data_IF_777966966315
#
_entry.id   IF_777966966315
#
_cell.length_a   1.000
_cell.length_b   1.000
_cell.length_c   1.000
_cell.angle_alpha   90.00
_cell.angle_beta   90.00
_cell.angle_gamma   90.00
#
_symmetry.space_group_name_H-M   'P 1'
#
loop_
_entity.id
_entity.type
_entity.pdbx_description
1 polymer ?
#
# COMPACT_ATOMS: atom_id res chain seq x y z
N UNK A 1 -13.78 -4.35 -15.50
CA UNK A 1 -13.77 -4.58 -14.20
C UNK A 1 -12.30 -5.07 -13.33
N UNK A 2 -12.41 -6.23 -13.84
CA UNK A 2 -11.41 -6.98 -13.22
C UNK A 2 -9.54 -6.43 -13.86
N UNK A 3 -9.29 -5.35 -14.41
CA UNK A 3 -8.30 -5.11 -14.62
C UNK A 3 -7.85 -4.18 -13.70
N UNK A 4 -8.65 -3.22 -13.06
CA UNK A 4 -8.58 -1.89 -11.80
C UNK A 4 -8.46 -2.86 -10.51
N UNK A 5 -8.99 -4.05 -10.46
CA UNK A 5 -8.59 -4.85 -9.31
C UNK A 5 -7.10 -5.12 -9.01
N UNK A 6 -6.53 -5.98 -10.13
CA UNK A 6 -5.68 -6.47 -10.52
C UNK A 6 -4.05 -5.09 -10.46
N UNK A 7 -4.92 -4.19 -11.12
CA UNK A 7 -3.63 -3.16 -10.89
C UNK A 7 -3.71 -2.66 -9.42
N UNK A 8 -4.84 -2.82 -9.00
CA UNK A 8 -4.81 -2.55 -7.43
C UNK A 8 -3.53 -3.70 -6.83
N UNK A 9 -3.95 -4.68 -6.64
CA UNK A 9 -2.89 -5.58 -5.89
C UNK A 9 -1.91 -5.22 -7.07
N UNK A 10 -1.25 -5.21 -7.74
CA UNK A 10 0.23 -5.05 -8.44
C UNK A 10 0.58 -3.90 -7.71
N UNK A 11 0.40 -2.85 -7.78
CA UNK A 11 0.64 -1.53 -6.82
C UNK A 11 0.58 -2.24 -5.55
N UNK A 12 -0.15 -2.21 -4.81
CA UNK A 12 -0.19 -2.37 -3.25
C UNK A 12 0.83 -3.63 -2.99
N UNK A 13 1.26 -4.32 -3.77
CA UNK A 13 2.40 -6.00 -3.55
C UNK A 13 3.59 -5.16 -3.85
N UNK A 14 4.11 -4.62 -4.70
CA UNK A 14 5.13 -3.48 -5.12
C UNK A 14 5.34 -2.17 -4.39
N UNK A 15 4.29 -1.54 -3.94
CA UNK A 15 4.71 -0.57 -2.39
C UNK A 15 4.99 -1.37 -1.35
N UNK A 16 4.29 -2.73 -1.21
CA UNK A 16 4.47 -3.36 -0.25
C UNK A 16 5.54 -4.17 -0.11
N UNK A 17 6.13 -4.13 -1.25
CA UNK A 17 7.94 -4.41 -0.79
C UNK A 17 8.77 -3.78 -0.71
N UNK A 18 8.80 -2.72 -1.72
CA UNK A 18 9.54 -1.69 -1.27
C UNK A 18 9.63 -1.16 0.08
N UNK A 19 7.98 -1.11 0.77
CA UNK A 19 8.23 -0.43 2.32
C UNK A 19 8.83 -1.79 3.55
N UNK A 20 8.29 -3.27 3.05
CA UNK A 20 8.72 -4.05 3.63
C UNK A 20 10.29 -4.23 3.61
N UNK A 21 11.09 -3.99 2.67
CA UNK A 21 12.31 -4.12 2.32
C UNK A 21 13.22 -2.87 3.70
N UNK A 22 12.00 -1.85 3.75
CA UNK A 22 13.17 -0.59 4.55
C UNK A 22 12.47 -1.28 5.92
N UNK A 23 11.46 -1.72 6.31
CA UNK A 23 10.88 -2.08 7.62
C UNK A 23 11.94 -3.45 8.11
N UNK A 24 12.24 -4.33 7.18
CA UNK A 24 13.64 -5.00 7.29
C UNK A 24 14.55 -4.33 7.32
N UNK A 25 14.96 -3.23 7.60
CA UNK A 25 16.39 -2.96 7.39
C UNK A 25 16.21 -1.83 8.89
N UNK A 26 15.23 -1.46 9.37
CA UNK A 26 14.70 -0.73 9.97
C UNK A 26 14.50 -1.53 11.21
N UNK A 27 14.29 -2.89 11.15
CA UNK A 27 14.15 -3.43 12.56
C UNK A 27 12.51 -3.74 12.59
N UNK A 28 11.94 -3.45 11.74
CA UNK A 28 10.55 -2.67 12.18
C UNK A 28 9.42 -4.00 11.67
N UNK A 29 9.75 -5.05 11.41
CA UNK A 29 8.94 -6.44 11.09
C UNK A 29 8.87 -7.23 12.22
N UNK A 30 9.42 -7.36 12.72
CA UNK A 30 8.98 -7.72 14.32
C UNK A 30 7.88 -7.10 14.87
N UNK A 31 7.70 -5.72 14.77
CA UNK A 31 5.82 -5.12 15.34
C UNK A 31 5.29 -5.39 14.72
N UNK A 32 5.08 -5.66 13.33
CA UNK A 32 3.90 -6.18 12.78
C UNK A 32 4.21 -7.40 12.94
N UNK A 33 5.03 -8.44 13.24
CA UNK A 33 4.82 -10.04 13.48
C UNK A 33 3.96 -10.06 14.98
N UNK A 34 4.11 -9.24 15.65
CA UNK A 34 3.34 -8.88 17.20
C UNK A 34 1.65 -8.75 16.97
N UNK A 35 1.62 -7.85 15.55
CA UNK A 35 -0.20 -8.05 15.85
C UNK A 35 -0.61 -9.34 15.41
N UNK A 36 -0.17 -10.45 15.78
CA UNK A 36 -0.25 -11.84 15.33
C UNK A 36 -0.16 -12.83 16.85
N UNK A 37 1.13 -11.83 17.39
CA UNK A 37 1.29 -12.49 18.87
C UNK A 37 2.83 -13.69 18.17
N UNK A 38 3.26 -12.97 17.46
CA UNK A 38 4.61 -13.54 16.75
C UNK A 38 5.71 -12.81 16.65
N UNK A 39 6.76 -13.46 17.32
CA UNK A 39 8.38 -12.21 17.35
C UNK A 39 8.79 -12.43 15.80
N UNK A 40 9.14 -13.80 15.14
CA UNK A 40 9.43 -13.81 13.64
C UNK A 40 9.43 -12.94 12.66
N UNK A 41 10.45 -12.03 11.83
CA UNK A 41 9.98 -11.14 11.02
C UNK A 41 9.55 -12.13 9.87
N UNK A 42 9.69 -13.25 9.40
CA UNK A 42 9.19 -13.42 8.06
C UNK A 42 7.64 -13.54 8.51
N UNK A 43 7.28 -14.23 9.37
CA UNK A 43 5.46 -14.02 10.09
C UNK A 43 5.11 -12.13 9.61
N UNK A 44 6.19 -11.48 9.93
CA UNK A 44 5.69 -9.51 9.64
C UNK A 44 5.73 -9.35 8.51
N UNK A 45 6.56 -9.87 7.48
CA UNK A 45 6.57 -10.34 6.28
C UNK A 45 5.09 -10.55 5.79
N UNK A 46 4.87 -11.51 6.30
CA UNK A 46 3.51 -12.06 5.65
C UNK A 46 2.10 -11.45 5.98
N UNK A 47 2.09 -10.90 6.80
CA UNK A 47 1.16 -9.77 7.59
C UNK A 47 1.42 -8.45 6.95
N UNK A 48 2.30 -8.16 6.50
CA UNK A 48 2.73 -6.65 5.95
C UNK A 48 2.13 -7.14 4.46
N UNK A 49 2.49 -7.92 3.84
CA UNK A 49 2.31 -7.83 2.26
C UNK A 49 0.55 -8.04 2.06
N UNK A 50 0.29 -8.99 2.93
CA UNK A 50 -1.28 -9.28 2.76
C UNK A 50 -2.27 -7.71 3.34
N UNK A 51 -1.66 -6.74 4.51
CA UNK A 51 -2.41 -5.75 4.59
C UNK A 51 -2.00 -4.73 3.34
N UNK A 52 -0.85 -4.84 2.61
CA UNK A 52 0.03 -4.09 1.51
C UNK A 52 -0.87 -4.44 -0.05
N UNK A 53 -1.51 -5.81 0.06
CA UNK A 53 -2.80 -5.87 -0.92
C UNK A 53 -3.94 -5.63 -0.32
N UNK A 54 -4.63 -5.41 0.82
CA UNK A 54 -5.88 -5.10 0.91
C UNK A 54 -5.61 -3.64 0.99
N UNK A 55 -5.04 -2.62 0.79
CA UNK A 55 -4.36 -1.55 0.70
C UNK A 55 -4.59 -0.93 -0.75
N UNK A 56 -3.69 -1.81 -1.49
CA UNK A 56 -3.71 -1.82 -2.99
C UNK A 56 -5.49 -2.16 -3.27
N UNK A 57 -6.03 -2.79 -2.78
CA UNK A 57 -7.59 -3.10 -3.20
C UNK A 57 -8.42 -1.96 -2.86
N UNK A 58 -8.49 -1.23 -2.19
CA UNK A 58 -9.31 -0.06 -1.18
C UNK A 58 -8.17 0.93 -1.90
N UNK A 59 -7.00 1.08 -2.39
CA UNK A 59 -6.91 2.28 -3.46
C UNK A 59 -7.72 2.09 -4.90
N UNK A 60 -7.52 0.96 -4.93
CA UNK A 60 -8.08 1.07 -6.14
C UNK A 60 -9.88 1.23 -5.90
N UNK A 61 -10.91 0.99 -5.24
CA UNK A 61 -11.95 0.93 -4.85
C UNK A 61 -12.23 2.25 -4.92
N UNK A 62 -11.46 3.29 -4.50
CA UNK A 62 -11.33 4.62 -4.06
C UNK A 62 -10.70 5.62 -5.22
N UNK A 63 -10.50 5.19 -5.90
CA UNK A 63 -9.52 5.87 -7.14
C UNK A 63 -10.77 6.00 -8.46
N UNK A 64 -11.95 5.82 -8.51
CA UNK A 64 -12.84 6.15 -9.44
C UNK A 64 -13.73 7.31 -8.61
N UNK A 65 -13.81 7.98 -7.62
CA UNK A 65 -14.26 8.94 -7.05
C UNK A 65 -13.75 9.99 -6.89
N UNK A 66 -12.19 10.10 -7.35
CA UNK A 66 -11.28 11.23 -7.21
C UNK A 66 -10.91 11.41 -8.72
N UNK A 67 -11.01 12.71 -9.14
CA UNK A 67 -10.45 13.13 -10.05
C UNK A 67 -8.81 13.32 -10.15
N UNK A 68 -8.49 14.02 -9.67
CA UNK A 68 -6.80 14.60 -9.76
C UNK A 68 -6.18 13.18 -8.76
N UNK A 69 -5.48 12.17 -9.52
CA UNK A 69 -4.60 11.15 -8.70
C UNK A 69 -3.58 11.25 -8.33
N UNK A 70 -2.61 12.74 -7.76
CA UNK A 70 -1.77 12.91 -7.46
C UNK A 70 -2.43 13.54 -5.79
N UNK A 71 -3.57 14.31 -5.52
CA UNK A 71 -4.12 14.44 -4.58
C UNK A 71 -4.51 13.37 -3.68
N UNK A 72 -5.14 12.16 -4.12
CA UNK A 72 -5.69 10.81 -3.97
C UNK A 72 -4.53 9.99 -3.37
N UNK A 73 -3.31 9.95 -4.01
CA UNK A 73 -2.52 9.16 -3.23
C UNK A 73 -1.76 9.84 -2.51
N UNK A 74 -1.64 11.31 -1.88
CA UNK A 74 -1.23 11.74 -0.98
C UNK A 74 -2.01 11.71 -0.01
N UNK A 75 -3.58 11.61 -0.10
CA UNK A 75 -4.59 11.73 0.94
C UNK A 75 -4.89 10.62 1.40
N UNK A 76 -4.71 9.11 0.32
CA UNK A 76 -4.82 8.00 0.56
C UNK A 76 -3.39 6.99 1.62
N UNK A 77 -2.41 8.15 1.12
CA UNK A 77 -1.11 7.88 2.35
C UNK A 77 -1.26 8.47 3.59
N UNK A 78 -1.87 10.02 3.62
CA UNK A 78 -2.00 10.30 5.00
C UNK A 78 -2.68 9.63 5.83
N UNK A 79 -3.88 9.12 5.42
CA UNK A 79 -4.87 8.62 6.23
C UNK A 79 -4.62 6.86 6.30
N UNK A 80 -3.63 6.07 5.26
CA UNK A 80 -3.39 4.87 6.13
C UNK A 80 -2.45 4.91 7.13
N UNK A 81 -1.22 5.96 6.95
CA UNK A 81 -1.03 6.30 8.25
C UNK A 81 -1.71 6.86 9.58
N UNK A 82 -2.55 7.19 9.34
CA UNK A 82 -3.34 8.26 11.04
C UNK A 82 -4.31 6.65 11.21
N UNK A 83 -4.66 5.63 10.06
CA UNK A 83 -5.06 4.71 10.91
C UNK A 83 -4.19 3.57 11.19
N UNK A 84 -3.32 3.25 10.52
CA UNK A 84 -1.96 2.24 10.78
C UNK A 84 -1.46 2.69 12.05
N UNK A 85 -0.17 3.13 12.09
CA UNK A 85 0.54 3.17 12.66
C UNK A 85 0.43 4.02 13.67
N UNK A 86 -0.33 5.22 13.63
CA UNK A 86 -0.94 6.17 14.83
C UNK A 86 -2.15 5.45 15.98
N UNK A 87 -3.01 4.60 15.38
CA UNK A 87 -3.82 4.04 16.03
C UNK A 87 -4.09 2.75 16.17
N UNK A 88 -3.90 2.33 14.82
CA UNK A 88 -4.49 0.26 15.19
C UNK A 88 -3.56 -0.59 15.66
N UNK A 89 -2.12 0.25 15.15
CA UNK A 89 -1.07 -0.84 15.72
C UNK A 89 -0.95 -0.70 17.16
N UNK A 90 -0.76 0.82 17.46
CA UNK A 90 -0.08 1.04 19.27
C UNK A 90 -1.87 0.48 20.03
N UNK A 91 -2.78 0.48 19.57
CA UNK A 91 -4.12 -0.12 20.39
C UNK A 91 -4.07 -1.34 20.40
N UNK A 92 -3.63 -2.39 19.32
CA UNK A 92 -3.68 -4.11 19.19
C UNK A 92 -2.06 -4.33 19.77
N UNK A 93 -1.54 -3.10 20.49
CA UNK A 93 -0.23 -3.67 20.80
C UNK A 93 -0.37 -3.44 22.56
N UNK A 94 -1.53 -2.83 22.56
CA UNK A 94 -1.52 -2.59 24.33
C UNK A 94 -0.94 -1.12 24.40
N UNK A 95 -0.35 -0.33 23.65
CA UNK A 95 0.11 0.70 23.79
C UNK A 95 -1.27 1.95 23.54
N UNK A 96 -0.51 3.32 24.19
CA UNK A 96 -1.63 4.06 23.57
C UNK A 96 -1.45 4.74 22.52
N UNK A 97 -2.70 5.41 22.13
CA UNK A 97 -2.78 6.45 20.60
C UNK A 97 -1.36 6.92 20.84
N UNK A 98 -1.03 7.24 18.83
CA UNK A 98 0.20 7.78 18.67
C UNK A 98 -0.09 9.29 18.40
N UNK A 99 -1.35 9.76 18.15
CA UNK A 99 -2.05 11.20 17.48
C UNK A 99 -1.31 12.10 17.95
N UNK A 100 -1.22 12.47 19.55
CA UNK A 100 -0.53 13.43 19.90
C UNK A 100 1.16 13.88 19.76
N UNK A 101 1.49 12.59 19.43
CA UNK A 101 3.12 12.58 19.25
C UNK A 101 3.25 12.40 17.33
N UNK A 102 2.16 12.79 16.55
CA UNK A 102 2.30 12.08 15.18
C UNK A 102 3.66 12.87 14.47
N UNK A 103 3.73 14.05 15.08
CA UNK A 103 4.94 14.96 14.70
C UNK A 103 6.45 15.01 14.90
N UNK A 104 6.41 14.00 16.00
CA UNK A 104 7.84 13.45 16.57
C UNK A 104 8.39 12.40 15.31
N UNK A 105 10.34 12.78 15.33
CA UNK A 105 10.79 12.35 14.31
C UNK A 105 10.29 10.85 13.61
N UNK A 106 10.42 9.45 14.50
CA UNK A 106 9.68 8.37 14.27
C UNK A 106 8.68 8.10 13.91
N UNK A 107 7.21 8.91 14.09
CA UNK A 107 6.29 9.23 12.84
C UNK A 107 6.52 9.82 11.53
N UNK A 108 7.00 11.09 11.53
CA UNK A 108 7.35 11.83 10.87
C UNK A 108 7.97 10.52 9.29
N UNK A 109 8.69 9.63 9.56
CA UNK A 109 9.46 8.60 8.79
C UNK A 109 8.60 7.33 8.83
N UNK A 110 7.80 7.37 9.35
CA UNK A 110 6.24 6.92 9.19
C UNK A 110 5.56 7.16 8.10
N UNK A 111 5.12 8.42 8.19
CA UNK A 111 4.48 9.30 7.22
C UNK A 111 5.00 9.11 5.48
N UNK A 112 6.11 9.56 6.08
CA UNK A 112 7.16 8.98 4.87
C UNK A 112 7.00 7.91 4.12
N UNK A 113 7.22 6.93 4.57
CA UNK A 113 6.74 5.60 4.20
C UNK A 113 5.82 4.96 3.60
N UNK A 114 4.62 5.71 4.09
CA UNK A 114 3.27 5.39 3.68
C UNK A 114 3.12 6.26 2.85
N UNK A 115 3.38 7.70 2.23
CA UNK A 115 3.61 8.30 1.44
C UNK A 115 4.39 7.51 -0.01
N UNK A 116 5.38 6.63 0.15
CA UNK A 116 6.01 6.31 -0.79
C UNK A 116 5.39 5.12 -1.08
N UNK A 117 4.73 4.06 -0.03
CA UNK A 117 4.01 3.25 -0.25
C UNK A 117 2.48 3.52 -1.23
N UNK A 118 1.72 4.65 -1.08
CA UNK A 118 0.64 4.96 -1.88
C UNK A 118 0.97 5.43 -3.29
N UNK A 119 2.31 6.29 -2.37
CA UNK A 119 2.79 6.57 -4.60
C UNK A 119 3.12 5.36 -5.39
N UNK A 120 3.75 3.92 -5.30
CA UNK A 120 4.35 3.09 -5.74
C UNK A 120 3.22 2.86 -6.23
N UNK A 121 2.26 2.66 -5.70
CA UNK A 121 0.47 2.10 -5.70
C UNK A 121 0.22 2.80 -7.26
N UNK A 122 -0.36 4.05 -6.37
CA UNK A 122 -0.53 5.21 -7.72
C UNK A 122 0.11 4.88 -9.22
N UNK A 123 1.45 4.93 -9.11
CA UNK A 123 2.65 4.67 -10.21
C UNK A 123 1.67 3.40 -11.36
N UNK A 124 2.11 2.18 -10.32
CA UNK A 124 1.65 1.03 -10.59
C UNK A 124 0.20 0.87 -11.26
N UNK A 125 -0.98 1.30 -10.35
CA UNK A 125 -2.26 1.62 -10.75
C UNK A 125 -2.64 1.91 -12.28
N UNK A 126 -1.73 3.28 -11.94
CA UNK A 126 -1.80 4.02 -13.49
C UNK A 126 -1.43 3.36 -14.85
N UNK A 127 -0.61 3.24 -14.57
CA UNK A 127 0.68 2.36 -15.74
C UNK A 127 -0.49 1.20 -16.46
N UNK A 128 -0.71 0.62 -15.48
CA UNK A 128 -1.65 -0.74 -15.91
C UNK A 128 -3.09 -0.59 -16.25
N UNK A 129 -3.62 0.16 -16.12
CA UNK A 129 -4.93 1.49 -16.41
C UNK A 129 -4.77 1.93 -17.51
N UNK A 130 -3.49 2.47 -18.30
CA UNK A 130 -3.29 3.17 -19.15
C UNK A 130 -3.87 2.60 -20.76
N UNK A 131 -4.91 3.46 -21.23
CA UNK A 131 -5.11 3.18 -22.50
C UNK A 131 -4.58 3.02 -23.23
N UNK A 132 -3.55 3.05 -24.03
CA UNK A 132 -2.20 2.40 -24.74
C UNK A 132 -1.50 1.24 -24.32
N UNK A 133 -1.79 0.77 -23.10
CA UNK A 133 -1.64 -0.92 -22.92
C UNK A 133 -3.11 -1.71 -23.15
N UNK A 134 -4.11 -1.06 -23.55
CA UNK A 134 -5.49 -1.60 -23.75
C UNK A 134 -5.51 -1.89 -25.09
N UNK A 135 -4.72 -1.01 -25.96
CA UNK A 135 -4.88 -1.03 -27.21
C UNK A 135 -3.81 -2.05 -27.59
N UNK A 136 -2.73 -2.09 -27.06
CA UNK A 136 -1.90 -3.07 -27.54
C UNK A 136 -2.16 -4.60 -27.39
N UNK A 137 -3.17 -4.84 -25.96
CA UNK A 137 -3.78 -6.22 -25.83
C UNK A 137 -4.41 -6.66 -26.85
N UNK A 138 -5.40 -5.74 -27.28
CA UNK A 138 -6.34 -6.06 -28.58
C UNK A 138 -6.07 -6.43 -29.78
N UNK A 139 -4.62 -5.82 -29.94
CA UNK A 139 -4.44 -6.05 -31.11
C UNK A 139 -3.51 -7.13 -31.58
N UNK A 140 -3.12 -7.98 -30.35
CA UNK A 140 -2.36 -9.10 -30.25
C UNK A 140 -3.27 -10.59 -30.01
N UNK A 141 -4.17 -10.16 -29.29
CA UNK A 141 -5.59 -10.71 -29.69
C UNK A 141 -6.49 -11.16 -30.68
N UNK A 142 -6.40 -10.35 -31.65
CA UNK A 142 -7.18 -10.19 -33.03
C UNK A 142 -6.60 -11.04 -34.41
N UNK A 143 -5.40 -11.40 -33.99
CA UNK A 143 -4.28 -12.18 -35.14
C UNK A 143 -4.31 -13.55 -34.97
N UNK A 144 -5.12 -14.26 -34.45
CA UNK A 144 -5.44 -15.67 -33.92
C UNK A 144 -6.89 -16.08 -35.03
N UNK A 145 -7.61 -15.39 -35.89
CA UNK A 145 -8.90 -15.86 -35.88
C UNK A 145 -9.20 -15.60 -37.41
N UNK A 146 -8.07 -15.52 -38.04
CA UNK A 146 -8.20 -15.26 -39.71
C UNK A 146 -7.42 -16.50 -40.41
#
# INVERSE_FOLDING_TARGET
MAQKWYAGLAGGFLGGLVFGIYMQAAGMLESVAMLVGSDNPGVGWGIHLIISLLFGLAFAAGSQYVKNKIVYAVTFGVAIWIIGPLLIMPLMLGMGQLLTAAFAPAQLMSLVTHLVFAGITAVTFHYLNSPKLRVIKRDRGGSSAA
#
